data_IF_221702304759
#
_entry.id   IF_221702304759
#
_cell.length_a   1.000
_cell.length_b   1.000
_cell.length_c   1.000
_cell.angle_alpha   90.00
_cell.angle_beta   90.00
_cell.angle_gamma   90.00
#
_symmetry.space_group_name_H-M   'P 1'
#
loop_
_entity.id
_entity.type
_entity.pdbx_description
1 polymer ?
#
# COMPACT_ATOMS: atom_id res chain seq x y z
N UNK A 1 2.21 -16.33 -3.00
CA UNK A 1 2.02 -14.99 -2.04
C UNK A 1 3.28 -14.65 -1.18
N UNK A 2 3.57 -13.77 -1.20
CA UNK A 2 4.77 -13.52 -0.57
C UNK A 2 4.88 -13.47 1.56
N UNK A 3 5.66 -14.28 1.62
CA UNK A 3 5.37 -14.65 3.01
C UNK A 3 5.50 -13.05 3.75
N UNK A 4 4.68 -12.67 4.60
CA UNK A 4 4.42 -11.45 5.32
C UNK A 4 4.84 -11.83 6.68
N UNK A 5 5.46 -10.83 7.47
CA UNK A 5 5.86 -10.18 8.87
C UNK A 5 4.62 -11.13 9.60
N UNK A 6 3.42 -10.45 9.27
CA UNK A 6 1.81 -11.15 10.12
C UNK A 6 2.23 -12.62 9.61
N UNK A 7 2.39 -13.15 8.52
CA UNK A 7 2.57 -15.07 8.45
C UNK A 7 3.70 -15.54 9.48
N UNK A 8 4.65 -14.73 8.87
CA UNK A 8 6.09 -14.96 9.97
C UNK A 8 5.38 -15.86 11.48
N UNK A 9 5.00 -14.53 11.93
CA UNK A 9 4.66 -14.50 13.02
C UNK A 9 3.49 -15.57 13.38
N UNK A 10 2.19 -15.70 12.66
CA UNK A 10 1.71 -16.97 13.08
C UNK A 10 2.37 -17.87 12.69
N UNK A 11 2.75 -18.39 11.98
CA UNK A 11 3.54 -19.75 11.72
C UNK A 11 3.89 -19.87 12.90
N UNK A 12 5.13 -18.70 13.54
CA UNK A 12 5.88 -19.01 15.00
C UNK A 12 4.85 -18.93 16.08
N UNK A 13 3.90 -18.64 16.27
CA UNK A 13 2.76 -18.77 17.74
C UNK A 13 1.62 -19.86 17.46
N UNK A 14 1.49 -19.63 16.27
CA UNK A 14 0.68 -20.80 15.60
C UNK A 14 -0.82 -20.08 15.73
N UNK A 15 -2.00 -21.06 15.52
CA UNK A 15 -3.20 -20.41 15.52
C UNK A 15 -3.59 -20.73 16.83
N UNK A 16 -4.93 -19.50 17.56
CA UNK A 16 -5.40 -19.34 18.73
C UNK A 16 -5.04 -19.17 19.66
N UNK A 17 -3.68 -18.28 19.72
CA UNK A 17 -3.57 -17.89 20.75
C UNK A 17 -3.38 -16.33 20.87
N UNK A 18 -3.69 -15.23 22.01
CA UNK A 18 -4.14 -14.38 22.32
C UNK A 18 -2.32 -13.74 23.04
N UNK A 19 -1.69 -12.80 21.97
CA UNK A 19 -0.99 -11.89 22.24
C UNK A 19 -0.52 -10.83 22.91
N UNK A 20 -0.23 -10.16 23.99
CA UNK A 20 -0.15 -8.90 24.75
C UNK A 20 1.60 -8.32 23.90
N UNK A 21 1.19 -7.31 22.87
CA UNK A 21 2.49 -6.65 22.75
C UNK A 21 2.80 -5.69 23.98
N UNK A 22 3.80 -5.71 23.94
CA UNK A 22 4.39 -4.97 24.72
C UNK A 22 5.09 -3.13 24.46
N UNK A 23 4.07 -2.55 25.02
CA UNK A 23 4.91 -0.93 24.74
C UNK A 23 3.92 -0.55 23.43
N UNK A 24 3.24 -1.54 22.74
CA UNK A 24 2.73 -1.54 21.30
C UNK A 24 1.55 -0.80 21.47
N UNK A 25 1.01 0.84 21.30
CA UNK A 25 -0.20 1.20 21.14
C UNK A 25 -1.19 0.47 19.65
N UNK A 26 -2.15 -0.36 19.79
CA UNK A 26 -3.06 -0.03 18.79
C UNK A 26 -3.36 0.98 18.35
N UNK A 27 -3.34 1.48 16.73
CA UNK A 27 -3.46 2.41 16.00
C UNK A 27 -4.83 2.21 15.37
N UNK A 28 -5.07 2.45 14.41
CA UNK A 28 -6.47 2.57 13.42
C UNK A 28 -6.32 1.20 12.64
N UNK A 29 -5.51 0.38 12.71
CA UNK A 29 -4.98 -1.01 12.27
C UNK A 29 -5.82 -1.87 12.79
N UNK A 30 -6.39 -2.90 11.85
CA UNK A 30 -6.91 -3.67 12.64
C UNK A 30 -6.58 -5.44 11.28
N UNK A 31 -7.08 -6.46 12.11
CA UNK A 31 -7.13 -8.16 11.74
C UNK A 31 -5.49 -8.06 11.00
N UNK A 32 -4.94 -8.46 10.07
CA UNK A 32 -4.08 -8.93 9.25
C UNK A 32 -2.75 -7.47 9.50
N UNK A 33 -3.53 -6.73 8.96
CA UNK A 33 -2.48 -5.28 9.11
C UNK A 33 -2.00 -4.82 10.56
N UNK A 34 -2.94 -5.12 11.73
CA UNK A 34 -2.59 -5.20 12.95
C UNK A 34 -1.64 -5.61 13.39
N UNK A 35 -1.87 -6.97 13.02
CA UNK A 35 -0.62 -8.29 13.13
C UNK A 35 1.12 -8.23 12.45
N UNK A 36 0.58 -7.78 11.07
CA UNK A 36 1.76 -6.82 10.58
C UNK A 36 2.56 -6.04 11.11
N UNK A 37 2.22 -5.22 11.32
CA UNK A 37 2.85 -3.47 12.27
C UNK A 37 3.41 -4.16 13.20
N UNK A 38 2.73 -4.99 13.94
CA UNK A 38 3.26 -5.65 15.63
C UNK A 38 4.24 -6.43 14.63
N UNK A 39 4.35 -7.46 14.12
CA UNK A 39 5.67 -7.95 13.67
C UNK A 39 6.80 -7.37 13.46
N UNK A 40 6.61 -6.60 12.55
CA UNK A 40 7.61 -5.22 12.35
C UNK A 40 8.07 -4.55 13.31
N UNK A 41 6.82 -4.05 14.67
CA UNK A 41 7.73 -3.67 15.33
C UNK A 41 8.37 -4.36 16.62
N UNK A 42 7.75 -5.70 16.32
CA UNK A 42 8.78 -6.74 17.13
C UNK A 42 10.07 -6.81 16.90
N UNK A 43 10.50 -7.06 15.72
CA UNK A 43 11.54 -7.16 15.17
C UNK A 43 12.60 -6.26 15.27
N UNK A 44 12.44 -4.78 14.44
CA UNK A 44 12.75 -3.60 15.06
C UNK A 44 13.03 -3.40 16.44
N UNK A 45 12.34 -4.20 17.43
CA UNK A 45 12.86 -3.82 18.95
C UNK A 45 13.18 -4.95 19.64
N UNK A 46 13.80 -5.99 18.88
CA UNK A 46 14.26 -7.10 19.73
C UNK A 46 13.23 -7.39 20.30
N UNK A 47 12.38 -7.81 19.99
CA UNK A 47 10.98 -8.39 21.14
C UNK A 47 10.75 -9.88 20.56
N UNK A 48 11.13 -11.15 21.56
CA UNK A 48 10.49 -12.18 21.32
C UNK A 48 9.59 -12.41 22.56
N UNK A 49 8.86 -13.81 22.90
CA UNK A 49 8.06 -14.23 22.81
C UNK A 49 7.84 -15.17 24.40
N UNK A 50 7.22 -14.55 25.41
CA UNK A 50 7.27 -15.53 26.80
C UNK A 50 5.87 -16.20 26.81
N UNK A 51 5.76 -17.73 27.57
CA UNK A 51 4.57 -18.07 27.81
C UNK A 51 4.05 -16.86 29.21
N UNK A 52 2.94 -16.46 28.87
CA UNK A 52 2.74 -15.46 30.19
C UNK A 52 0.91 -15.69 30.07
N UNK A 53 0.19 -16.11 31.16
CA UNK A 53 -1.51 -15.74 31.55
C UNK A 53 -1.56 -15.48 32.05
N UNK A 54 -2.52 -13.97 32.02
CA UNK A 54 -2.85 -13.02 32.38
C UNK A 54 -4.09 -12.55 31.90
N UNK A 55 -5.40 -11.66 32.37
CA UNK A 55 -6.24 -11.26 32.44
C UNK A 55 -6.22 -10.43 31.24
N UNK A 56 -6.97 -10.30 29.90
CA UNK A 56 -6.85 -9.74 28.67
C UNK A 56 -8.16 -9.28 28.04
N UNK A 57 -7.97 -8.20 26.88
CA UNK A 57 -9.18 -7.50 25.80
C UNK A 57 -7.97 -7.69 25.01
N UNK A 58 -9.02 -8.37 24.08
CA UNK A 58 -8.58 -8.39 22.71
C UNK A 58 -9.07 -7.39 22.08
N UNK A 59 -8.50 -6.85 21.18
CA UNK A 59 -8.61 -5.90 20.58
C UNK A 59 -8.59 -5.53 18.91
N UNK A 60 -7.89 -7.11 18.28
CA UNK A 60 -8.11 -7.57 16.91
C UNK A 60 -7.43 -8.59 17.27
N UNK A 61 -8.32 -9.78 15.62
CA UNK A 61 -7.74 -11.27 15.94
C UNK A 61 -7.60 -11.18 14.28
N UNK A 62 -6.53 -12.29 13.99
CA UNK A 62 -6.40 -12.70 12.43
C UNK A 62 -6.27 -14.09 12.45
N UNK A 63 -6.54 -15.01 11.45
CA UNK A 63 -6.37 -16.16 11.53
C UNK A 63 -6.29 -17.31 13.05
N UNK A 64 -7.01 -16.48 14.17
CA UNK A 64 -6.87 -17.09 15.20
C UNK A 64 -5.70 -16.42 16.00
N UNK A 65 -4.31 -15.78 15.65
CA UNK A 65 -3.59 -15.05 16.18
C UNK A 65 -4.77 -13.80 16.71
N UNK A 66 -4.59 -13.28 18.08
CA UNK A 66 -5.17 -12.15 18.48
C UNK A 66 -3.96 -11.53 19.19
N UNK A 67 -4.49 -10.43 18.99
CA UNK A 67 -3.55 -9.08 20.17
C UNK A 67 -4.28 -9.02 20.85
N UNK A 68 -4.13 -8.50 22.13
CA UNK A 68 -4.69 -7.94 23.08
C UNK A 68 -4.30 -6.92 24.06
N UNK A 69 -4.77 -6.20 25.10
CA UNK A 69 -4.49 -5.24 26.09
C UNK A 69 -4.54 -6.00 27.52
N UNK A 70 -4.37 -5.29 28.73
CA UNK A 70 -4.61 -5.28 29.58
C UNK A 70 -6.10 -5.15 29.58
N UNK A 71 -7.14 -6.03 30.45
CA UNK A 71 -8.61 -5.63 30.58
C UNK A 71 -8.87 -7.28 31.29
N UNK A 72 -10.15 -7.66 31.33
CA UNK A 72 -10.56 -9.02 31.80
C UNK A 72 -11.49 -9.98 31.14
N UNK A 73 -11.54 -9.93 29.95
CA UNK A 73 -12.33 -10.66 28.94
C UNK A 73 -11.76 -11.77 28.57
N UNK A 74 -10.37 -12.13 28.71
CA UNK A 74 -10.00 -13.55 28.51
C UNK A 74 -8.86 -13.98 29.00
N UNK A 75 -7.89 -14.72 28.65
CA UNK A 75 -6.86 -15.04 29.02
C UNK A 75 -5.29 -14.62 28.05
N UNK A 76 -4.39 -14.28 27.97
CA UNK A 76 -3.16 -14.35 27.27
C UNK A 76 -2.62 -15.61 27.22
N UNK A 77 -1.81 -16.03 26.08
CA UNK A 77 -1.02 -17.14 26.35
C UNK A 77 0.62 -16.53 26.03
N UNK A 78 0.80 -15.54 25.53
CA UNK A 78 2.13 -15.14 25.04
C UNK A 78 1.94 -13.48 25.32
N UNK A 79 3.60 -12.81 26.04
CA UNK A 79 3.77 -11.67 25.93
C UNK A 79 5.25 -11.43 25.29
N UNK A 80 4.99 -10.43 24.68
CA UNK A 80 6.01 -9.89 23.87
C UNK A 80 7.18 -9.17 24.74
N UNK A 81 8.22 -9.76 24.71
CA UNK A 81 9.58 -8.86 26.07
C UNK A 81 11.22 -8.96 24.77
N UNK A 82 11.53 -8.34 25.10
CA UNK A 82 13.22 -8.32 25.04
C UNK A 82 14.41 -9.16 25.60
N UNK A 83 13.36 -10.27 26.27
CA UNK A 83 14.27 -11.77 26.94
C UNK A 83 12.73 -12.33 27.16
N UNK A 84 11.95 -12.43 25.62
CA UNK A 84 11.65 -13.73 25.43
C UNK A 84 12.24 -15.02 25.24
N UNK A 85 12.06 -16.18 25.53
CA UNK A 85 12.42 -16.75 26.10
C UNK A 85 11.95 -18.42 25.36
N UNK A 86 11.07 -18.51 25.36
CA UNK A 86 9.99 -19.45 24.70
C UNK A 86 10.55 -19.15 22.95
N UNK A 87 9.98 -18.10 22.91
CA UNK A 87 10.40 -17.61 21.05
C UNK A 87 11.36 -16.54 21.37
N UNK A 88 12.67 -17.06 21.21
CA UNK A 88 13.65 -15.44 21.01
C UNK A 88 13.40 -14.39 20.07
N UNK A 89 14.07 -13.02 20.45
CA UNK A 89 13.89 -12.12 19.31
C UNK A 89 14.51 -12.69 17.95
N UNK A 90 15.13 -13.19 18.01
CA UNK A 90 16.17 -13.96 16.75
C UNK A 90 15.20 -14.52 15.84
N UNK A 91 14.27 -15.61 16.16
CA UNK A 91 13.30 -16.20 15.54
C UNK A 91 12.63 -15.77 14.65
N UNK A 92 11.85 -14.72 15.25
CA UNK A 92 10.97 -14.07 14.43
C UNK A 92 11.82 -12.74 13.30
N UNK A 93 12.87 -12.59 13.83
CA UNK A 93 13.23 -11.53 12.71
C UNK A 93 14.22 -12.47 11.90
N UNK A 94 14.92 -13.77 11.89
CA UNK A 94 14.85 -14.53 10.58
C UNK A 94 13.44 -15.02 9.78
N UNK A 95 12.62 -14.92 10.57
CA UNK A 95 11.39 -15.33 9.64
C UNK A 95 10.37 -14.47 8.89
N UNK A 96 10.91 -13.22 9.23
CA UNK A 96 10.47 -11.88 8.52
C UNK A 96 11.47 -11.91 7.44
N UNK A 97 11.12 -11.67 5.71
CA UNK A 97 11.55 -11.56 5.27
C UNK A 97 12.64 -10.69 4.57
N UNK A 98 14.21 -10.49 4.10
CA UNK A 98 15.15 -10.11 4.54
C UNK A 98 15.03 -9.26 3.02
N UNK A 99 16.08 -7.72 3.27
CA UNK A 99 16.12 -7.03 2.19
C UNK A 99 17.22 -7.28 1.00
N UNK A 100 16.80 -7.32 0.04
CA UNK A 100 15.65 -6.44 -1.06
C UNK A 100 14.69 -7.49 -0.84
N UNK A 101 13.40 -7.08 -0.58
CA UNK A 101 12.25 -8.33 -0.09
C UNK A 101 11.50 -7.90 -1.90
N UNK A 102 10.53 -9.27 -2.29
CA UNK A 102 10.14 -9.12 -3.05
C UNK A 102 8.42 -9.72 -2.74
N UNK A 103 7.31 -9.33 -3.52
CA UNK A 103 7.64 -7.70 -4.47
C UNK A 103 8.43 -6.52 -4.44
N UNK A 104 8.94 -6.04 -5.22
CA UNK A 104 9.50 -4.71 -4.89
C UNK A 104 8.96 -3.44 -5.59
N UNK A 105 9.05 -2.39 -4.49
CA UNK A 105 8.69 -0.80 -5.16
C UNK A 105 9.47 -0.03 -5.64
N UNK A 106 9.55 0.43 -6.20
CA UNK A 106 11.05 1.68 -6.86
C UNK A 106 10.31 2.87 -7.11
N UNK A 107 10.68 4.04 -6.66
CA UNK A 107 10.39 5.38 -6.46
C UNK A 107 11.64 6.13 -7.25
N UNK A 108 11.36 6.49 -8.40
CA UNK A 108 12.60 7.22 -9.09
C UNK A 108 12.60 8.71 -9.03
N UNK A 109 14.13 8.90 -8.01
CA UNK A 109 14.09 11.08 -7.92
C UNK A 109 15.14 11.46 -8.78
N UNK A 110 14.93 11.10 -10.15
CA UNK A 110 15.84 11.21 -11.41
C UNK A 110 15.63 12.83 -11.60
N UNK A 111 14.37 13.29 -11.24
CA UNK A 111 13.89 14.62 -11.63
C UNK A 111 13.26 15.44 -10.42
N UNK A 112 14.17 15.02 -9.46
CA UNK A 112 13.87 15.97 -8.06
C UNK A 112 14.26 17.67 -8.27
N UNK A 113 15.47 17.83 -9.16
CA UNK A 113 16.15 18.89 -9.64
C UNK A 113 14.79 20.01 -10.40
N UNK A 114 13.98 19.43 -10.87
CA UNK A 114 12.92 19.87 -11.52
C UNK A 114 11.33 20.01 -11.22
N UNK A 115 11.50 19.40 -10.04
CA UNK A 115 10.69 19.64 -8.98
C UNK A 115 10.48 21.25 -8.40
N UNK A 116 9.20 21.97 -7.98
CA UNK A 116 9.30 22.82 -7.24
C UNK A 116 9.33 22.81 -5.89
N UNK A 117 9.79 23.77 -4.87
CA UNK A 117 10.11 23.05 -3.36
C UNK A 117 8.71 22.45 -3.15
N UNK A 118 7.60 23.05 -2.98
CA UNK A 118 6.08 22.02 -3.01
C UNK A 118 6.16 20.79 -3.12
N UNK A 119 6.64 20.67 -4.65
CA UNK A 119 6.69 19.38 -5.34
C UNK A 119 7.32 18.25 -4.51
N UNK A 120 9.37 18.83 -4.32
CA UNK A 120 9.77 17.91 -3.53
C UNK A 120 9.22 17.49 -2.49
N UNK A 121 8.40 18.22 -1.37
CA UNK A 121 7.99 18.21 -0.40
C UNK A 121 6.85 17.21 -0.15
N UNK A 122 5.63 17.31 -1.49
CA UNK A 122 4.87 16.38 -1.63
C UNK A 122 5.93 15.19 -2.39
N UNK A 123 6.50 14.60 -2.66
CA UNK A 123 7.22 13.56 -3.08
C UNK A 123 7.49 13.16 -1.94
N UNK A 124 8.51 14.06 -1.19
CA UNK A 124 8.96 13.44 0.11
C UNK A 124 7.75 12.75 1.31
N UNK A 125 6.72 13.27 1.44
CA UNK A 125 5.16 13.33 1.98
C UNK A 125 5.36 11.85 1.42
N UNK A 126 4.72 11.62 -0.16
CA UNK A 126 4.33 10.42 -0.77
C UNK A 126 5.02 9.40 -0.39
N UNK A 127 6.52 9.56 -0.47
CA UNK A 127 7.31 8.00 -0.41
C UNK A 127 7.04 7.66 1.41
N UNK A 128 7.24 8.89 2.41
CA UNK A 128 7.40 8.85 4.10
C UNK A 128 6.11 7.66 4.02
N UNK A 129 4.61 8.35 3.21
CA UNK A 129 3.15 7.48 3.52
C UNK A 129 3.34 6.43 2.77
N UNK A 130 4.41 6.14 1.73
CA UNK A 130 4.23 4.39 0.78
C UNK A 130 4.53 3.66 1.82
N UNK A 131 6.07 4.15 2.52
CA UNK A 131 6.71 2.87 3.44
C UNK A 131 5.67 2.76 4.57
N UNK A 132 5.21 3.40 5.14
CA UNK A 132 3.97 3.46 6.45
C UNK A 132 2.63 2.62 5.51
N UNK A 133 2.33 2.75 4.90
CA UNK A 133 1.43 1.87 4.21
C UNK A 133 1.87 0.45 3.92
N UNK A 134 3.50 0.33 3.10
CA UNK A 134 3.50 -0.47 3.24
C UNK A 134 3.65 -1.84 4.48
N UNK A 135 4.20 -0.96 5.29
CA UNK A 135 4.03 -2.40 6.78
C UNK A 135 2.77 -2.28 7.11
N UNK A 136 1.57 -1.89 6.34
CA UNK A 136 0.24 -2.71 6.71
C UNK A 136 0.06 -3.91 6.05
N UNK A 137 0.77 -4.66 5.21
CA UNK A 137 0.72 -5.60 3.96
C UNK A 137 2.18 -6.33 3.99
N UNK A 138 3.46 -5.41 4.08
CA UNK A 138 4.79 -6.41 3.84
C UNK A 138 5.32 -5.61 4.59
N UNK A 139 6.49 -5.07 4.52
CA UNK A 139 8.08 -4.36 5.08
C UNK A 139 7.67 -2.98 4.12
N UNK A 140 8.65 -2.22 4.75
CA UNK A 140 9.44 -0.90 4.21
C UNK A 140 10.41 -1.52 3.21
N UNK A 141 11.21 -2.26 3.73
CA UNK A 141 12.33 -3.25 3.36
C UNK A 141 11.48 -3.83 1.12
N UNK A 142 10.61 -3.71 1.18
CA UNK A 142 10.11 -3.83 0.20
C UNK A 142 9.76 -2.78 -0.80
N UNK A 143 10.61 -1.70 -0.69
CA UNK A 143 10.52 -0.43 -1.20
C UNK A 143 12.13 0.14 -1.11
N UNK A 144 12.24 0.57 -2.59
CA UNK A 144 13.59 1.48 -2.65
C UNK A 144 13.40 2.43 -3.29
N UNK A 145 14.40 4.33 -2.55
CA UNK A 145 14.24 4.85 -3.55
C UNK A 145 15.54 5.08 -4.55
N UNK A 146 15.71 5.33 -5.81
CA UNK A 146 16.74 5.58 -6.31
C UNK A 146 16.94 6.94 -7.17
N UNK A 147 18.26 7.25 -7.27
CA UNK A 147 18.69 8.53 -8.07
C UNK A 147 18.20 9.51 -6.67
N UNK A 148 18.39 9.25 -5.89
CA UNK A 148 18.58 9.79 -4.51
C UNK A 148 19.82 10.80 -4.22
N UNK A 149 19.50 12.23 -4.22
CA UNK A 149 20.37 13.15 -4.02
C UNK A 149 20.43 13.34 -2.22
N UNK A 150 21.72 14.06 -1.94
CA UNK A 150 21.83 13.95 -0.45
C UNK A 150 21.03 14.89 -0.27
N UNK A 151 20.42 15.84 -0.75
CA UNK A 151 18.88 16.98 0.10
C UNK A 151 18.03 15.78 0.33
N UNK A 152 18.07 14.98 -1.08
CA UNK A 152 16.17 14.44 -0.94
C UNK A 152 16.12 13.27 0.31
N UNK A 153 17.39 12.24 0.65
CA UNK A 153 17.75 11.38 1.43
C UNK A 153 17.84 12.23 2.76
N UNK A 154 18.48 13.91 3.09
CA UNK A 154 18.17 14.02 3.92
C UNK A 154 16.61 14.77 4.73
N UNK A 155 15.71 14.72 3.45
CA UNK A 155 14.58 15.20 3.68
C UNK A 155 13.65 14.03 3.99
N UNK A 156 13.89 13.37 3.33
CA UNK A 156 13.26 11.61 3.48
C UNK A 156 13.62 11.09 5.19
N UNK A 157 14.60 11.15 5.35
CA UNK A 157 15.27 10.53 6.55
C UNK A 157 14.78 11.40 7.64
N UNK A 158 14.78 12.54 7.80
CA UNK A 158 14.49 13.68 8.63
C UNK A 158 12.30 13.37 8.65
N UNK A 159 12.12 12.72 7.60
CA UNK A 159 10.60 12.95 7.33
C UNK A 159 10.03 11.49 8.26
N UNK A 160 11.41 10.11 8.26
CA UNK A 160 10.78 8.90 8.00
C UNK A 160 12.05 8.44 8.53
N UNK A 161 12.23 8.96 9.80
CA UNK A 161 13.71 8.13 10.31
C UNK A 161 14.34 6.55 10.57
N UNK A 162 13.02 5.90 10.59
CA UNK A 162 12.77 4.70 10.57
C UNK A 162 12.76 4.00 9.24
N UNK A 163 12.95 4.62 8.88
CA UNK A 163 12.94 3.28 7.27
C UNK A 163 14.23 2.12 7.15
N UNK A 164 13.57 1.22 6.58
CA UNK A 164 14.76 0.17 6.31
C UNK A 164 14.45 -0.04 5.23
N UNK A 165 13.73 0.71 4.02
CA UNK A 165 14.28 0.42 2.63
C UNK A 165 15.37 0.84 2.04
N UNK A 166 16.29 0.65 0.60
CA UNK A 166 16.83 1.05 0.04
C UNK A 166 17.07 2.28 -0.04
N UNK A 167 17.96 3.39 0.10
CA UNK A 167 18.21 4.44 -1.01
C UNK A 167 19.38 4.54 -1.72
N UNK A 168 19.28 4.25 -3.31
CA UNK A 168 20.15 4.18 -4.11
C UNK A 168 20.59 5.47 -4.85
N UNK A 169 21.73 5.96 -4.81
CA UNK A 169 22.51 6.91 -5.57
C UNK A 169 21.99 6.72 -7.10
N UNK A 170 22.59 5.28 -7.82
CA UNK A 170 22.05 5.28 -8.80
C UNK A 170 21.06 3.69 -9.45
N UNK A 171 20.91 3.75 -10.58
CA UNK A 171 20.11 2.66 -11.03
C UNK A 171 20.69 1.07 -11.41
N UNK A 172 22.05 1.24 -11.67
CA UNK A 172 22.98 0.30 -11.54
C UNK A 172 23.33 -0.72 -10.24
N UNK A 173 23.67 0.02 -9.30
CA UNK A 173 23.21 -0.72 -7.67
C UNK A 173 22.47 -1.13 -7.23
N UNK A 174 21.06 -0.73 -7.72
CA UNK A 174 19.71 -1.11 -6.86
C UNK A 174 19.84 -2.35 -8.18
N UNK A 175 19.67 -2.12 -9.35
CA UNK A 175 19.40 -3.76 -10.22
C UNK A 175 20.25 -4.46 -10.01
N UNK A 176 21.76 -4.26 -9.56
CA UNK A 176 22.39 -5.75 -9.17
C UNK A 176 22.39 -6.53 -7.50
N UNK A 177 21.80 -5.60 -7.10
CA UNK A 177 20.94 -5.85 -5.37
C UNK A 177 19.61 -6.59 -5.60
N UNK A 178 19.39 -6.36 -6.82
CA UNK A 178 17.70 -6.78 -6.87
C UNK A 178 17.75 -8.52 -7.56
N UNK A 179 19.02 -8.26 -8.66
CA UNK A 179 19.36 -9.23 -9.42
C UNK A 179 18.01 -9.62 -10.26
N UNK A 180 17.28 -8.44 -11.20
CA UNK A 180 16.80 -8.07 -11.88
C UNK A 180 16.98 -8.45 -13.53
N UNK A 181 16.36 -8.75 -14.38
CA UNK A 181 16.69 -8.77 -15.75
C UNK A 181 15.21 -7.40 -16.10
N UNK A 182 14.45 -7.71 -15.52
CA UNK A 182 13.29 -6.73 -16.16
C UNK A 182 12.16 -6.29 -14.79
N UNK A 183 11.67 -5.13 -15.31
CA UNK A 183 10.51 -4.28 -14.93
C UNK A 183 9.63 -3.96 -14.82
N UNK A 184 8.68 -3.57 -14.35
CA UNK A 184 7.26 -3.02 -14.63
C UNK A 184 6.88 -1.50 -14.41
N UNK A 185 7.44 -0.34 -15.03
CA UNK A 185 7.08 0.84 -15.20
C UNK A 185 5.50 1.45 -15.41
N UNK A 186 4.99 1.74 -14.13
CA UNK A 186 3.86 2.26 -13.82
C UNK A 186 3.68 3.59 -14.51
N UNK A 187 3.01 3.22 -15.76
CA UNK A 187 2.63 4.75 -16.83
C UNK A 187 1.61 4.67 -16.96
N UNK A 188 1.10 6.00 -16.58
CA UNK A 188 -0.47 6.30 -17.07
C UNK A 188 -0.92 6.72 -18.52
N UNK A 189 0.55 6.79 -19.52
CA UNK A 189 0.49 6.60 -20.39
C UNK A 189 0.83 5.75 -21.44
N UNK A 190 1.18 4.63 -21.09
CA UNK A 190 1.39 3.14 -21.46
C UNK A 190 0.46 2.88 -22.43
N UNK A 191 0.34 2.51 -23.44
CA UNK A 191 -0.25 1.38 -24.36
C UNK A 191 -1.05 0.49 -23.96
N UNK A 192 -0.26 -0.70 -23.35
CA UNK A 192 -0.48 -2.05 -22.15
C UNK A 192 -1.12 -1.61 -21.52
N UNK A 193 -2.03 -2.85 -20.31
CA UNK A 193 -2.94 -2.12 -18.93
C UNK A 193 -1.82 -3.61 -18.22
N UNK A 194 -2.13 -3.00 -17.04
CA UNK A 194 -1.21 -3.85 -16.16
C UNK A 194 -2.28 -5.18 -16.09
N UNK A 195 -1.93 -6.03 -16.24
CA UNK A 195 -2.11 -7.36 -16.01
C UNK A 195 -2.29 -8.01 -14.74
N UNK A 196 -3.24 -8.41 -14.03
CA UNK A 196 -3.28 -9.29 -12.71
C UNK A 196 -2.53 -9.94 -12.50
N UNK A 197 -1.99 -10.86 -13.38
CA UNK A 197 -1.06 -11.78 -13.32
C UNK A 197 0.29 -11.00 -13.10
N UNK A 198 0.82 -10.02 -13.72
CA UNK A 198 2.03 -9.62 -13.36
C UNK A 198 2.42 -8.87 -12.26
N UNK A 199 0.78 -8.49 -11.87
CA UNK A 199 0.82 -7.62 -10.24
C UNK A 199 0.96 -9.15 -9.32
N UNK A 200 0.96 -10.49 -9.38
CA UNK A 200 0.64 -11.60 -8.48
C UNK A 200 2.26 -11.71 -8.78
N UNK A 201 2.92 -12.36 -9.48
CA UNK A 201 4.12 -12.39 -9.97
C UNK A 201 5.18 -11.63 -9.16
N UNK A 202 6.71 -11.92 -8.85
CA UNK A 202 7.32 -11.90 -8.43
C UNK A 202 8.25 -10.38 -8.59
N UNK A 203 7.68 -9.58 -8.80
CA UNK A 203 7.67 -8.70 -10.14
C UNK A 203 8.19 -7.32 -9.08
N UNK A 204 9.41 -6.15 -9.52
CA UNK A 204 9.72 -5.28 -9.37
C UNK A 204 8.87 -3.75 -10.03
N UNK A 205 7.60 -3.06 -9.59
CA UNK A 205 7.25 -2.29 -9.70
C UNK A 205 7.88 -0.71 -9.77
N UNK A 206 8.48 -0.10 -11.09
CA UNK A 206 8.64 1.15 -10.97
C UNK A 206 7.44 2.65 -11.02
N UNK A 207 7.89 3.63 -9.96
CA UNK A 207 7.13 4.46 -9.64
C UNK A 207 7.78 5.86 -9.93
N UNK A 208 7.32 6.32 -10.72
CA UNK A 208 7.70 7.66 -11.09
C UNK A 208 8.04 8.93 -10.08
N UNK A 209 8.55 9.54 -9.19
CA UNK A 209 8.44 10.57 -8.47
C UNK A 209 7.93 11.81 -9.16
N UNK A 210 7.22 12.02 -9.61
CA UNK A 210 6.40 13.04 -10.80
C UNK A 210 4.72 13.38 -9.99
N UNK A 211 5.16 14.61 -9.12
CA UNK A 211 4.26 14.94 -8.60
C UNK A 211 4.07 16.05 -8.26
N UNK A 212 4.40 17.24 -9.24
CA UNK A 212 4.05 18.25 -10.20
C UNK A 212 3.00 18.53 -11.05
N UNK A 213 2.62 19.63 -11.66
CA UNK A 213 1.53 19.27 -12.79
C UNK A 213 1.94 19.45 -13.97
N UNK A 214 2.95 20.56 -13.96
CA UNK A 214 3.86 20.61 -15.06
C UNK A 214 4.57 19.51 -15.99
N UNK A 215 4.86 18.47 -14.71
CA UNK A 215 5.52 17.01 -15.40
C UNK A 215 4.61 16.25 -16.03
N UNK A 216 3.50 16.28 -16.13
CA UNK A 216 2.37 15.15 -16.76
C UNK A 216 3.04 15.05 -17.83
N UNK A 217 3.48 13.66 -18.27
CA UNK A 217 3.86 12.69 -19.07
C UNK A 217 4.88 12.16 -19.00
N UNK A 218 5.82 12.62 -18.47
CA UNK A 218 7.59 12.45 -17.69
C UNK A 218 7.68 11.30 -17.37
N UNK A 219 6.61 10.44 -17.01
CA UNK A 219 7.07 8.87 -16.71
C UNK A 219 7.69 8.33 -17.65
N UNK A 220 7.23 8.18 -18.82
CA UNK A 220 7.77 7.71 -19.95
C UNK A 220 9.14 8.01 -20.38
N UNK A 221 9.52 9.21 -19.83
CA UNK A 221 11.09 9.57 -19.66
C UNK A 221 12.01 8.87 -19.01
N UNK A 222 11.60 7.82 -17.80
CA UNK A 222 12.14 7.02 -16.76
C UNK A 222 13.09 5.93 -18.10
N UNK A 223 11.82 4.95 -18.73
CA UNK A 223 12.61 3.83 -19.25
C UNK A 223 13.65 3.86 -19.71
N UNK A 224 14.09 5.03 -20.64
CA UNK A 224 15.59 4.79 -20.78
C UNK A 224 16.67 4.77 -20.06
N UNK A 225 16.48 5.19 -18.82
CA UNK A 225 17.98 5.43 -17.79
C UNK A 225 17.48 4.14 -16.84
N UNK A 226 17.01 3.07 -17.08
CA UNK A 226 16.76 2.04 -16.31
C UNK A 226 17.50 0.64 -17.20
N UNK A 227 18.60 -0.01 -16.48
CA UNK A 227 19.48 -0.41 -17.46
C UNK A 227 19.29 -1.98 -17.11
N UNK A 228 17.86 -2.34 -17.35
CA UNK A 228 17.14 -3.65 -17.85
C UNK A 228 16.14 -3.31 -18.74
N UNK A 229 15.24 -4.69 -19.06
CA UNK A 229 14.36 -4.87 -19.61
C UNK A 229 13.18 -3.73 -18.80
N UNK A 230 12.76 -3.18 -19.48
CA UNK A 230 11.16 -1.95 -18.78
C UNK A 230 9.72 -2.36 -19.48
N UNK A 231 8.75 -2.73 -19.18
CA UNK A 231 7.90 -2.78 -19.43
C UNK A 231 6.91 -1.88 -19.23
N UNK A 232 6.78 -1.02 -20.35
CA UNK A 232 5.32 0.30 -19.65
C UNK A 232 3.96 -0.33 -19.68
N UNK A 233 3.03 -0.23 -19.00
CA UNK A 233 1.96 -0.65 -18.29
C UNK A 233 1.22 0.52 -17.54
N UNK A 234 -0.15 0.69 -18.05
CA UNK A 234 -0.76 1.61 -17.35
C UNK A 234 -1.99 1.00 -16.53
N UNK A 235 -2.63 2.09 -15.13
CA UNK A 235 -3.58 1.25 -14.52
C UNK A 235 -4.47 1.84 -14.70
N UNK A 236 -5.50 0.82 -15.02
CA UNK A 236 -7.12 1.25 -15.68
C UNK A 236 -7.85 0.92 -14.82
N UNK A 237 -9.56 1.36 -14.79
CA UNK A 237 -10.49 1.07 -14.14
C UNK A 237 -11.02 0.78 -15.28
N UNK A 238 -11.60 -0.47 -15.24
CA UNK A 238 -12.87 -0.84 -16.91
C UNK A 238 -12.02 -0.14 -18.15
N UNK A 239 -10.86 -0.34 -18.07
CA UNK A 239 -10.38 0.38 -19.61
C UNK A 239 -9.95 2.05 -19.52
N UNK A 240 -10.62 2.99 -18.71
CA UNK A 240 -10.28 3.98 -18.33
C UNK A 240 -9.30 4.06 -17.18
N UNK A 241 -8.47 5.55 -17.15
CA UNK A 241 -7.13 5.96 -16.37
C UNK A 241 -8.34 7.19 -15.21
N UNK A 242 -9.16 7.41 -15.88
CA UNK A 242 -10.14 8.22 -15.05
C UNK A 242 -10.42 7.59 -13.78
N UNK A 243 -10.62 8.15 -13.28
CA UNK A 243 -11.06 7.52 -11.24
C UNK A 243 -9.70 7.19 -10.88
N UNK A 244 -8.84 6.61 -11.31
CA UNK A 244 -7.64 5.58 -10.78
C UNK A 244 -6.82 6.50 -9.93
N UNK A 245 -6.45 6.08 -8.92
CA UNK A 245 -5.26 7.29 -7.81
C UNK A 245 -3.57 7.76 -8.92
N UNK A 246 -3.66 9.03 -9.05
CA UNK A 246 -2.30 9.47 -9.32
C UNK A 246 -0.93 9.26 -8.20
N UNK A 247 -1.76 9.40 -7.10
CA UNK A 247 -0.38 9.51 -5.84
C UNK A 247 0.19 7.66 -5.44
N UNK A 248 1.57 7.99 -5.44
CA UNK A 248 2.63 7.00 -5.04
C UNK A 248 2.39 5.92 -4.30
N UNK A 249 1.42 6.49 -3.01
CA UNK A 249 1.11 5.51 -1.77
C UNK A 249 -0.06 4.88 -2.12
N UNK A 250 -0.91 5.67 -2.78
CA UNK A 250 -2.55 5.14 -3.40
C UNK A 250 -1.86 3.90 -4.20
N UNK A 251 -1.39 3.89 -5.24
CA UNK A 251 -0.57 3.07 -6.37
C UNK A 251 -0.30 1.54 -5.59
N UNK A 252 0.79 2.12 -4.99
CA UNK A 252 0.97 0.74 -3.83
C UNK A 252 0.09 0.20 -2.79
N UNK A 253 -0.59 1.16 -2.41
CA UNK A 253 -1.60 0.28 -1.64
C UNK A 253 -2.50 -0.43 -2.27
N UNK A 254 -3.04 -0.08 -3.48
CA UNK A 254 -4.09 -0.91 -4.69
C UNK A 254 -3.31 -2.18 -4.87
N UNK A 255 -1.47 -2.52 -5.52
CA UNK A 255 -0.82 -3.63 -5.66
C UNK A 255 -0.65 -4.41 -4.56
N UNK A 256 -0.59 -3.59 -3.40
CA UNK A 256 -0.20 -4.46 -2.40
C UNK A 256 -1.42 -5.19 -1.86
N UNK A 257 -2.88 -4.78 -2.11
CA UNK A 257 -3.89 -5.77 -1.85
C UNK A 257 -4.26 -6.79 -2.52
N UNK A 258 -3.74 -6.45 -3.88
CA UNK A 258 -3.77 -7.28 -4.88
C UNK A 258 -3.15 -8.53 -4.59
N UNK A 259 -1.87 -8.20 -4.12
CA UNK A 259 -0.71 -9.54 -3.54
C UNK A 259 -0.76 -10.10 -2.61
N UNK A 260 -1.34 -9.28 -1.31
CA UNK A 260 -1.49 -9.62 -0.30
C UNK A 260 -2.73 -10.05 0.50
N UNK A 261 -3.85 -9.60 -0.47
CA UNK A 261 -5.47 -10.09 0.12
C UNK A 261 -5.84 -10.60 -1.00
N UNK A 262 -5.32 -10.91 -2.23
CA UNK A 262 -5.66 -11.55 -3.22
C UNK A 262 -7.11 -10.47 -3.95
N UNK A 263 -7.16 -9.55 -3.53
CA UNK A 263 -8.26 -8.82 -4.23
C UNK A 263 -8.03 -8.67 -5.90
N UNK A 264 -9.59 -8.01 -6.66
CA UNK A 264 -9.10 -7.82 -7.75
C UNK A 264 -8.52 -6.27 -7.85
N UNK A 265 -7.91 -5.76 -8.97
CA UNK A 265 -7.03 -4.72 -9.26
C UNK A 265 -8.30 -3.92 -9.26
N UNK A 266 -9.57 -3.88 -10.22
CA UNK A 266 -10.44 -2.94 -9.96
C UNK A 266 -10.97 -2.83 -8.67
N UNK A 267 -10.97 -3.60 -7.56
CA UNK A 267 -11.35 -3.24 -6.58
C UNK A 267 -10.83 -2.83 -5.38
N UNK A 268 -9.30 -3.09 -5.80
CA UNK A 268 -7.94 -2.67 -4.85
C UNK A 268 -8.18 -1.31 -5.42
N UNK A 269 -8.84 -0.45 -6.83
CA UNK A 269 -8.19 0.75 -6.70
C UNK A 269 -9.37 1.29 -6.27
N UNK A 270 -10.62 0.91 -6.37
CA UNK A 270 -11.61 1.74 -5.84
C UNK A 270 -11.54 1.79 -4.37
N UNK A 271 -10.94 0.91 -3.43
CA UNK A 271 -10.51 1.26 -2.10
C UNK A 271 -9.69 2.38 -1.88
N UNK A 272 -8.89 2.57 -2.87
CA UNK A 272 -7.99 3.45 -2.66
C UNK A 272 -8.29 4.85 -3.31
N UNK A 273 -9.68 4.89 -4.07
CA UNK A 273 -9.78 6.08 -5.10
C UNK A 273 -10.72 7.20 -3.77
N UNK A 274 -9.73 7.92 -3.64
CA UNK A 274 -10.03 9.23 -3.30
C UNK A 274 -11.45 10.36 -3.43
N UNK A 275 -12.10 10.78 -2.82
CA UNK A 275 -13.29 10.98 -3.19
C UNK A 275 -13.32 12.27 -4.60
N UNK A 276 -11.68 13.04 -4.88
CA UNK A 276 -11.35 13.58 -5.79
C UNK A 276 -11.92 13.06 -7.07
N UNK A 277 -11.06 11.75 -7.58
CA UNK A 277 -11.03 10.96 -8.21
C UNK A 277 -12.25 10.42 -8.98
N UNK A 278 -13.01 9.67 -8.04
CA UNK A 278 -14.27 9.43 -7.47
C UNK A 278 -15.60 10.26 -8.26
N UNK A 279 -15.28 11.40 -8.05
CA UNK A 279 -16.09 12.44 -8.45
C UNK A 279 -15.56 12.64 -9.82
N UNK A 280 -14.35 12.60 -10.30
CA UNK A 280 -13.83 12.92 -11.81
C UNK A 280 -14.54 11.33 -12.67
N UNK A 281 -14.78 10.53 -12.30
CA UNK A 281 -15.45 9.82 -12.66
C UNK A 281 -16.39 9.80 -12.66
N UNK A 282 -16.94 9.80 -11.79
CA UNK A 282 -18.56 10.10 -12.06
C UNK A 282 -19.00 11.23 -12.72
N UNK A 283 -18.46 12.48 -13.12
CA UNK A 283 -18.22 13.43 -13.44
C UNK A 283 -18.23 12.54 -15.42
N UNK A 284 -17.60 11.98 -15.94
CA UNK A 284 -17.80 11.14 -16.50
C UNK A 284 -18.52 10.41 -17.30
N UNK A 285 -19.10 9.75 -16.13
CA UNK A 285 -20.15 8.81 -16.60
C UNK A 285 -21.11 9.02 -17.01
N UNK A 286 -21.85 10.32 -15.61
CA UNK A 286 -23.13 10.76 -16.06
C UNK A 286 -23.46 11.73 -17.20
N UNK A 287 -22.13 11.94 -18.00
CA UNK A 287 -22.36 12.95 -18.87
C UNK A 287 -22.84 12.25 -19.92
N UNK A 288 -22.88 10.80 -20.11
CA UNK A 288 -23.10 10.08 -20.70
C UNK A 288 -25.14 9.22 -20.53
N UNK A 289 -25.49 10.06 -19.76
CA UNK A 289 -26.89 9.69 -19.51
C UNK A 289 -28.14 10.66 -19.42
N UNK A 290 -29.02 10.46 -19.66
CA UNK A 290 -30.46 11.41 -19.52
C UNK A 290 -30.98 11.02 -18.38
N UNK A 291 -31.07 9.63 -17.71
CA UNK A 291 -31.54 9.46 -16.95
C UNK A 291 -30.89 8.57 -15.61
N UNK A 292 -31.15 8.35 -14.98
CA UNK A 292 -30.16 7.39 -13.65
C UNK A 292 -31.43 6.56 -13.03
N UNK A 293 -31.12 4.92 -13.52
CA UNK A 293 -32.20 4.20 -13.01
C UNK A 293 -31.38 3.41 -12.15
N UNK A 294 -31.97 2.02 -11.11
CA UNK A 294 -30.98 1.28 -10.42
C UNK A 294 -29.94 0.61 -10.99
N UNK A 295 -30.24 0.25 -12.25
CA UNK A 295 -29.02 -0.39 -13.35
C UNK A 295 -28.01 0.13 -13.91
N UNK A 296 -28.18 1.45 -13.92
CA UNK A 296 -27.30 2.71 -13.99
C UNK A 296 -26.11 2.45 -12.46
N UNK A 297 -27.19 2.93 -11.57
CA UNK A 297 -26.66 3.29 -10.65
C UNK A 297 -25.59 1.94 -9.98
N UNK A 298 -26.32 0.76 -10.06
CA UNK A 298 -25.40 -0.14 -9.88
C UNK A 298 -23.90 -0.53 -10.42
N UNK A 299 -24.21 -0.03 -11.99
CA UNK A 299 -23.26 0.39 -12.98
C UNK A 299 -22.07 1.58 -12.47
N UNK A 300 -22.53 2.86 -12.02
CA UNK A 300 -21.83 3.37 -11.57
C UNK A 300 -20.77 3.18 -9.93
N UNK A 301 -21.63 2.63 -9.13
CA UNK A 301 -21.04 1.89 -7.98
C UNK A 301 -19.81 0.92 -7.91
N UNK A 302 -19.95 0.29 -9.33
CA UNK A 302 -18.58 -0.26 -9.98
C UNK A 302 -17.41 0.31 -10.26
N UNK A 303 -17.50 1.70 -10.90
CA UNK A 303 -16.56 2.39 -10.81
C UNK A 303 -15.89 3.56 -10.20
N UNK A 304 -17.16 3.94 -8.79
CA UNK A 304 -16.83 5.07 -8.12
C UNK A 304 -17.06 4.90 -6.90
N UNK A 305 -16.00 5.44 -5.91
CA UNK A 305 -16.24 5.06 -4.30
C UNK A 305 -17.08 5.98 -3.93
N UNK A 306 -18.20 6.14 -3.93
CA UNK A 306 -18.88 7.53 -3.21
C UNK A 306 -20.49 6.75 -2.73
N UNK A 307 -20.84 7.17 -1.56
CA UNK A 307 -21.82 7.32 -1.09
C UNK A 307 -23.36 7.15 -2.01
N UNK A 308 -24.06 6.54 -2.42
CA UNK A 308 -25.26 6.56 -3.31
C UNK A 308 -25.82 7.75 -2.93
N UNK A 309 -26.42 8.42 -2.08
CA UNK A 309 -26.56 9.64 -2.12
C UNK A 309 -25.63 10.80 -2.60
N UNK A 310 -24.24 10.65 -2.72
CA UNK A 310 -23.43 11.60 -3.47
C UNK A 310 -23.98 11.54 -4.99
N UNK A 311 -24.06 9.88 -5.47
CA UNK A 311 -23.72 10.11 -6.43
C UNK A 311 -25.39 10.74 -7.34
N UNK A 312 -26.50 10.47 -6.32
CA UNK A 312 -28.03 10.94 -7.05
C UNK A 312 -27.99 12.54 -6.37
N UNK A 313 -26.97 13.33 -5.71
CA UNK A 313 -27.06 14.77 -5.86
C UNK A 313 -26.53 15.31 -6.87
N UNK A 314 -25.37 14.46 -7.06
CA UNK A 314 -24.13 15.37 -8.56
C UNK A 314 -25.42 14.59 -9.63
N UNK A 315 -26.05 13.66 -9.98
CA UNK A 315 -27.11 13.28 -11.05
C UNK A 315 -27.68 14.58 -11.09
N UNK A 316 -28.96 15.11 -10.01
CA UNK A 316 -29.83 15.77 -9.56
C UNK A 316 -29.22 17.10 -10.43
N UNK A 317 -28.53 17.65 -9.90
CA UNK A 317 -27.54 18.68 -10.18
C UNK A 317 -27.44 19.12 -11.53
N UNK A 318 -27.21 17.83 -12.09
CA UNK A 318 -27.16 17.82 -13.78
C UNK A 318 -28.33 17.75 -14.30
N UNK A 319 -29.34 17.89 -13.95
CA UNK A 319 -30.70 17.67 -14.70
C UNK A 319 -31.46 16.17 -15.05
N UNK A 320 -30.20 15.09 -14.46
CA UNK A 320 -30.46 14.15 -14.86
C UNK A 320 -32.04 13.26 -14.55
N UNK A 321 -32.18 12.99 -14.61
CA UNK A 321 -33.64 12.58 -14.19
C UNK A 321 -33.58 11.11 -13.79
N UNK A 322 -34.24 11.21 -12.01
CA UNK A 322 -34.16 10.25 -11.48
C UNK A 322 -34.76 9.17 -11.10
N UNK A 323 -34.86 7.79 -12.15
CA UNK A 323 -35.75 7.02 -11.78
C UNK A 323 -35.50 5.85 -10.19
N UNK A 324 -34.80 6.22 -9.44
CA UNK A 324 -34.40 5.69 -7.98
C UNK A 324 -34.95 6.37 -6.87
N UNK A 325 -35.28 5.88 -5.91
CA UNK A 325 -35.45 6.47 -4.80
C UNK A 325 -34.52 6.82 -3.88
N UNK A 326 -34.48 8.20 -3.40
CA UNK A 326 -33.38 8.72 -2.28
C UNK A 326 -33.24 8.06 -1.09
N UNK A 327 -34.40 6.88 -1.06
CA UNK A 327 -34.08 6.03 0.41
C UNK A 327 -33.30 5.59 0.87
N UNK A 328 -32.90 5.67 1.51
CA UNK A 328 -31.51 5.05 2.64
C UNK A 328 -30.34 4.82 1.96
N UNK A 329 -29.31 5.41 3.09
CA UNK A 329 -27.41 5.76 2.45
C UNK A 329 -27.36 6.52 3.60
#
# INVERSE_FOLDING_TARGET
MPLTPAEALLEILGTANVLVPRSYKPGKATGRAAVNRFALYAVRKGLGFEVEERPVRVYTSWRGLSLAVPGEETTSDYRATPRGRDVPPEELAEAVPDYPARPHFVVDYRFWGEHSDFGRTNLIRQTAVTASTLRLYLSDRHMSLVNVTPEAEERFLNAFPSFEGGLYEDWEDLIAELSVDRVILLDPNAEEELDENEIREDAVFVLGGIVDENMRGWTAKLAPGIPCDVERRRITLRGSIIGVPDRINALVEALSRVIVEGESLERAILRVQSPRFARRRLSRELRRLDRLTEEELRRLREVVNLPKREILLEARRRGIELKVDLQDG
#
